data_IF_300981396098
#
_entry.id   IF_300981396098
#
_cell.length_a   1.000
_cell.length_b   1.000
_cell.length_c   1.000
_cell.angle_alpha   90.00
_cell.angle_beta   90.00
_cell.angle_gamma   90.00
#
_symmetry.space_group_name_H-M   'P 1'
#
loop_
_entity.id
_entity.type
_entity.pdbx_description
1 polymer ?
#
# COMPACT_ATOMS: atom_id res chain seq x y z
N UNK A 1 -37.49 -24.67 -5.54
CA UNK A 1 -37.93 -23.25 -4.74
C UNK A 1 -36.42 -23.32 -4.13
N UNK A 2 -35.34 -22.57 -5.02
CA UNK A 2 -34.42 -21.88 -4.37
C UNK A 2 -34.39 -20.53 -3.44
N UNK A 3 -34.71 -21.01 -2.31
CA UNK A 3 -34.84 -19.71 -1.17
C UNK A 3 -33.98 -18.81 -1.65
N UNK A 4 -34.78 -17.46 -2.02
CA UNK A 4 -34.05 -16.15 -2.27
C UNK A 4 -33.20 -15.65 -0.94
N UNK A 5 -33.10 -16.38 0.35
CA UNK A 5 -32.34 -16.08 0.88
C UNK A 5 -31.15 -16.80 0.69
N UNK A 6 -30.63 -17.87 0.39
CA UNK A 6 -29.50 -18.20 0.27
C UNK A 6 -28.62 -17.82 -1.54
N UNK A 7 -29.42 -17.06 -2.41
CA UNK A 7 -29.01 -16.75 -2.86
C UNK A 7 -28.34 -15.26 -2.93
N UNK A 8 -29.10 -14.37 -1.94
CA UNK A 8 -29.19 -13.52 -1.15
C UNK A 8 -27.74 -13.10 -0.10
N UNK A 9 -27.33 -14.76 0.38
CA UNK A 9 -26.31 -14.91 0.91
C UNK A 9 -24.97 -14.76 0.11
N UNK A 10 -25.35 -15.70 -0.90
CA UNK A 10 -24.05 -16.01 -1.56
C UNK A 10 -23.40 -14.63 -2.91
N UNK A 11 -24.13 -14.09 -3.04
CA UNK A 11 -24.13 -12.47 -3.61
C UNK A 11 -23.28 -11.61 -2.56
N UNK A 12 -23.85 -11.70 -1.11
CA UNK A 12 -23.21 -10.50 -0.25
C UNK A 12 -22.06 -11.41 -0.22
N UNK A 13 -22.04 -12.22 0.54
CA UNK A 13 -20.51 -12.79 0.29
C UNK A 13 -19.42 -12.71 -0.80
N UNK A 14 -20.13 -12.82 -1.84
CA UNK A 14 -18.86 -12.62 -3.12
C UNK A 14 -18.82 -11.29 -3.49
N UNK A 15 -19.77 -10.32 -2.60
CA UNK A 15 -19.34 -8.55 -2.74
C UNK A 15 -18.36 -8.80 -2.04
N UNK A 16 -18.82 -9.05 -0.77
CA UNK A 16 -17.72 -8.24 0.29
C UNK A 16 -16.01 -9.42 -0.26
N UNK A 17 -16.20 -10.51 -0.57
CA UNK A 17 -14.87 -11.03 -0.76
C UNK A 17 -14.10 -10.09 -2.17
N UNK A 18 -14.73 -10.13 -2.76
CA UNK A 18 -14.35 -9.08 -4.13
C UNK A 18 -14.21 -7.32 -4.29
N UNK A 19 -14.75 -7.07 -2.81
CA UNK A 19 -14.23 -5.84 -2.56
C UNK A 19 -12.94 -5.36 -1.53
N UNK A 20 -13.09 -6.77 -1.35
CA UNK A 20 -12.31 -6.79 -0.01
C UNK A 20 -10.74 -7.21 -1.11
N UNK A 21 -11.24 -8.22 -2.33
CA UNK A 21 -9.68 -7.67 -2.90
C UNK A 21 -9.34 -6.36 -4.01
N UNK A 22 -10.14 -5.93 -4.55
CA UNK A 22 -10.49 -4.40 -5.02
C UNK A 22 -9.97 -3.16 -3.97
N UNK A 23 -10.00 -3.03 -3.11
CA UNK A 23 -9.60 -2.34 -1.95
C UNK A 23 -8.10 -3.16 -1.40
N UNK A 24 -7.68 -4.17 -1.80
CA UNK A 24 -6.14 -4.93 -1.57
C UNK A 24 -5.35 -4.63 -2.34
N UNK A 25 -5.58 -4.00 -3.51
CA UNK A 25 -4.53 -4.09 -4.82
C UNK A 25 -4.11 -2.27 -5.03
N UNK A 26 -3.63 -1.68 -4.13
CA UNK A 26 -2.61 -0.73 -4.35
C UNK A 26 -1.75 -1.07 -5.27
N UNK A 27 -2.02 -0.87 -6.37
CA UNK A 27 -0.96 -1.45 -7.58
C UNK A 27 0.16 -0.31 -7.71
N UNK A 28 1.36 -0.11 -6.60
CA UNK A 28 1.95 0.49 -6.08
C UNK A 28 2.54 0.45 -7.02
N UNK A 29 3.80 1.03 -8.09
CA UNK A 29 4.74 1.07 -8.38
C UNK A 29 6.22 1.35 -7.53
N UNK A 30 6.61 0.16 -7.80
CA UNK A 30 7.14 -0.70 -6.85
C UNK A 30 8.36 0.26 -5.90
N UNK A 31 7.48 0.06 -4.54
CA UNK A 31 7.89 0.40 -3.09
C UNK A 31 8.83 -0.33 -2.69
N UNK A 32 10.34 0.72 -3.00
CA UNK A 32 11.01 0.35 -3.25
C UNK A 32 11.82 -0.27 -1.60
N UNK A 33 11.10 0.57 -0.56
CA UNK A 33 10.98 0.24 1.13
C UNK A 33 10.41 -1.26 1.49
N UNK A 34 9.38 -1.66 0.21
CA UNK A 34 8.30 -2.69 0.35
C UNK A 34 9.46 -3.96 0.04
N UNK A 35 9.85 -3.74 -0.87
CA UNK A 35 11.05 -4.71 -1.45
C UNK A 35 12.34 -5.03 -0.87
N UNK A 36 12.76 -3.56 0.07
CA UNK A 36 13.56 -3.86 0.87
C UNK A 36 13.12 -4.83 2.00
N UNK A 37 12.10 -4.54 2.96
CA UNK A 37 11.41 -4.88 3.94
C UNK A 37 11.30 -6.67 3.55
N UNK A 38 10.66 -7.09 2.64
CA UNK A 38 10.11 -8.31 1.88
C UNK A 38 11.80 -8.97 1.97
N UNK A 39 12.70 -8.68 1.16
CA UNK A 39 13.95 -9.16 0.63
C UNK A 39 14.93 -8.84 1.55
N UNK A 40 15.52 -7.89 2.21
CA UNK A 40 16.62 -7.73 2.56
C UNK A 40 16.81 -7.62 4.48
N UNK A 41 15.59 -6.81 4.99
CA UNK A 41 15.10 -6.14 6.02
C UNK A 41 16.02 -7.51 7.46
N UNK A 42 15.67 -8.45 6.84
CA UNK A 42 15.93 -9.45 7.50
C UNK A 42 17.82 -9.61 8.21
N UNK A 43 18.54 -9.15 7.15
CA UNK A 43 19.73 -9.25 7.20
C UNK A 43 20.77 -8.09 7.47
N UNK A 44 19.89 -6.70 6.45
CA UNK A 44 20.69 -5.92 6.54
C UNK A 44 19.78 -4.73 7.07
N UNK A 45 20.53 -3.64 7.94
CA UNK A 45 20.11 -2.74 8.33
C UNK A 45 20.46 -1.32 7.66
N UNK A 46 20.43 -0.05 7.33
CA UNK A 46 20.70 1.06 6.57
C UNK A 46 22.20 1.61 6.93
N UNK A 47 21.69 2.18 8.44
CA UNK A 47 22.92 2.57 9.03
C UNK A 47 23.93 1.82 10.05
N UNK A 48 23.96 0.23 10.21
CA UNK A 48 23.93 -0.13 11.22
C UNK A 48 24.35 -1.82 10.91
N UNK A 49 25.68 -2.36 11.03
CA UNK A 49 25.85 -3.59 11.00
C UNK A 49 24.68 -4.32 11.50
N UNK A 50 24.63 -5.34 10.71
CA UNK A 50 24.15 -6.71 11.51
C UNK A 50 24.44 -7.97 10.93
N UNK A 51 23.12 -8.76 10.76
CA UNK A 51 24.10 -10.14 9.81
C UNK A 51 24.72 -9.76 8.75
N UNK A 52 24.04 -8.71 7.79
CA UNK A 52 24.88 -8.03 6.91
C UNK A 52 25.79 -6.74 6.92
N UNK A 53 26.54 -6.06 6.37
CA UNK A 53 26.85 -5.18 6.37
C UNK A 53 25.94 -3.84 6.48
N UNK A 54 26.09 -2.43 6.93
CA UNK A 54 25.06 -1.58 6.96
C UNK A 54 24.92 -0.81 5.49
N UNK A 55 23.81 -0.43 4.72
CA UNK A 55 23.83 -0.63 3.33
C UNK A 55 23.49 0.68 2.93
N UNK A 56 24.16 1.82 3.47
CA UNK A 56 24.40 3.33 3.89
C UNK A 56 25.38 3.51 2.62
N UNK A 57 25.02 4.18 1.53
CA UNK A 57 26.37 4.32 0.35
C UNK A 57 26.93 2.77 -0.09
N UNK A 58 26.47 2.35 -0.35
CA UNK A 58 26.39 1.04 -1.06
C UNK A 58 26.82 1.08 -2.21
N UNK A 59 26.19 1.92 -3.32
CA UNK A 59 26.48 2.05 -4.40
C UNK A 59 27.96 2.84 -4.58
N UNK A 60 28.64 3.92 -3.56
CA UNK A 60 30.24 3.87 -3.52
C UNK A 60 30.85 3.64 -3.62
N UNK A 61 30.24 1.99 -2.45
CA UNK A 61 31.48 1.23 -2.71
C UNK A 61 32.27 0.16 -3.34
N UNK A 62 31.16 -0.02 -4.49
CA UNK A 62 31.08 -1.07 -5.42
C UNK A 62 31.62 -0.21 -6.51
N UNK A 63 32.66 -0.66 -7.38
CA UNK A 63 33.37 0.02 -8.46
C UNK A 63 32.35 0.11 -9.93
N UNK A 64 31.23 -0.79 -9.77
CA UNK A 64 30.28 -0.67 -11.17
C UNK A 64 28.63 -1.14 -10.76
N UNK A 65 27.99 -0.35 -10.79
CA UNK A 65 26.49 -0.78 -10.50
C UNK A 65 26.14 -2.04 -11.15
N UNK A 66 26.50 -2.18 -12.24
CA UNK A 66 26.09 -3.77 -12.91
C UNK A 66 26.92 -4.56 -12.42
N UNK A 67 27.79 -4.87 -11.52
CA UNK A 67 28.37 -5.77 -10.62
C UNK A 67 27.98 -5.68 -8.88
N UNK A 68 27.40 -4.54 -8.37
CA UNK A 68 26.26 -4.30 -7.65
C UNK A 68 25.20 -5.23 -7.84
N UNK A 69 24.32 -5.38 -8.93
CA UNK A 69 23.01 -5.38 -9.71
C UNK A 69 23.60 -6.99 -9.80
N UNK A 70 24.68 -7.59 -10.24
CA UNK A 70 24.85 -8.98 -10.34
C UNK A 70 24.83 -9.95 -8.97
N UNK A 71 25.67 -8.81 -8.36
CA UNK A 71 25.78 -9.51 -6.86
C UNK A 71 24.27 -9.68 -6.14
N UNK A 72 23.26 -8.68 -6.00
CA UNK A 72 21.92 -8.55 -5.52
C UNK A 72 21.21 -9.94 -6.07
N UNK A 73 21.23 -9.92 -7.54
CA UNK A 73 20.91 -10.99 -8.67
C UNK A 73 21.48 -12.38 -7.89
N UNK A 74 22.76 -12.79 -7.84
CA UNK A 74 23.58 -13.80 -7.71
C UNK A 74 24.87 -13.64 -7.64
N UNK A 75 25.02 -13.67 -5.71
CA UNK A 75 25.69 -13.17 -4.88
C UNK A 75 26.84 -14.51 -5.52
N UNK A 76 26.61 -15.58 -5.56
CA UNK A 76 27.38 -16.75 -5.91
C UNK A 76 27.95 -16.92 -7.14
N UNK A 77 27.25 -16.69 -8.05
CA UNK A 77 27.94 -16.54 -9.34
C UNK A 77 29.37 -15.32 -9.60
N UNK A 78 28.68 -14.47 -8.65
CA UNK A 78 30.10 -13.32 -8.55
C UNK A 78 31.00 -13.61 -7.61
N UNK A 79 30.91 -14.80 -6.84
CA UNK A 79 32.01 -15.56 -5.96
C UNK A 79 32.76 -16.02 -6.74
N UNK A 80 32.47 -17.10 -7.58
CA UNK A 80 33.00 -18.11 -8.56
C UNK A 80 33.48 -17.28 -9.64
N UNK A 81 32.96 -16.14 -10.03
CA UNK A 81 34.39 -15.77 -10.90
C UNK A 81 35.27 -14.88 -10.68
N UNK A 82 35.51 -15.40 -9.20
CA UNK A 82 36.82 -14.53 -8.46
C UNK A 82 37.05 -12.97 -8.36
N UNK A 83 35.99 -12.46 -8.27
CA UNK A 83 35.76 -11.08 -7.98
C UNK A 83 36.31 -10.45 -6.43
N UNK A 84 37.85 -9.84 -6.41
CA UNK A 84 38.27 -9.68 -5.37
C UNK A 84 37.61 -9.17 -4.14
N UNK A 85 36.81 -7.97 -4.65
CA UNK A 85 36.08 -7.44 -3.48
C UNK A 85 34.84 -8.39 -3.15
N UNK A 86 34.12 -8.97 -3.53
CA UNK A 86 33.01 -9.56 -3.43
C UNK A 86 33.48 -10.95 -2.32
N UNK A 87 34.42 -11.56 -2.31
CA UNK A 87 35.49 -12.52 -1.96
C UNK A 87 35.70 -12.18 -0.58
N UNK A 88 36.76 -10.66 -0.82
CA UNK A 88 36.72 -10.16 0.72
C UNK A 88 35.93 -9.75 2.01
N UNK A 89 34.34 -9.08 1.05
CA UNK A 89 33.60 -9.14 2.18
C UNK A 89 33.04 -10.52 2.65
N UNK A 90 33.18 -11.57 1.43
CA UNK A 90 32.29 -12.55 2.10
C UNK A 90 33.50 -13.19 2.96
N UNK A 91 34.51 -13.40 3.13
CA UNK A 91 35.50 -13.05 3.71
C UNK A 91 35.02 -13.02 5.45
N UNK A 92 35.14 -11.24 5.63
CA UNK A 92 34.89 -10.40 6.49
C UNK A 92 33.43 -11.22 6.94
N UNK A 93 32.14 -11.27 6.72
CA UNK A 93 31.19 -11.80 7.03
C UNK A 93 31.13 -13.01 7.42
N UNK A 94 32.64 -13.67 8.15
CA UNK A 94 32.33 -15.26 8.02
C UNK A 94 31.66 -16.35 7.43
N UNK A 95 31.75 -16.01 5.91
CA UNK A 95 31.16 -16.67 4.78
C UNK A 95 29.52 -16.53 5.00
N UNK A 96 28.76 -15.85 5.52
CA UNK A 96 27.48 -15.99 5.79
C UNK A 96 26.51 -16.24 4.33
N UNK A 97 26.19 -17.06 4.24
CA UNK A 97 25.39 -16.96 2.78
C UNK A 97 24.18 -15.79 2.61
N UNK A 98 24.30 -15.29 1.38
CA UNK A 98 22.62 -14.39 1.04
C UNK A 98 22.38 -15.12 0.36
N UNK A 99 21.18 -14.85 0.01
CA UNK A 99 20.12 -14.92 -0.54
C UNK A 99 20.21 -15.13 -1.76
N UNK A 100 19.60 -15.30 -3.25
CA UNK A 100 19.74 -15.35 -4.28
C UNK A 100 18.45 -14.61 -4.74
N UNK A 101 18.29 -14.22 -5.59
CA UNK A 101 17.30 -12.76 -6.12
C UNK A 101 17.08 -12.94 -7.48
N UNK A 102 16.95 -14.24 -8.31
CA UNK A 102 16.75 -13.75 -9.83
C UNK A 102 15.80 -13.43 -10.06
N UNK A 103 14.78 -13.47 -9.57
CA UNK A 103 13.28 -12.97 -9.67
C UNK A 103 13.29 -11.30 -9.62
N UNK A 104 14.54 -10.94 -9.21
CA UNK A 104 14.34 -9.09 -9.03
C UNK A 104 14.90 -8.49 -10.12
N UNK A 105 14.15 -7.80 -11.07
CA UNK A 105 14.32 -6.46 -12.50
C UNK A 105 15.45 -5.79 -11.89
N UNK A 106 16.13 -5.68 -13.00
CA UNK A 106 17.10 -4.28 -12.48
C UNK A 106 16.37 -3.10 -12.06
N UNK A 107 14.79 -3.12 -12.26
CA UNK A 107 13.85 -1.70 -11.71
C UNK A 107 13.84 -2.06 -10.43
N UNK A 108 13.53 -3.07 -10.00
CA UNK A 108 13.52 -3.65 -8.41
C UNK A 108 14.56 -3.17 -7.68
N UNK A 109 15.50 -3.82 -8.04
CA UNK A 109 16.84 -3.41 -7.94
C UNK A 109 17.45 -2.11 -7.62
N UNK A 110 16.65 -1.25 -8.33
CA UNK A 110 16.92 0.67 -8.29
C UNK A 110 16.22 0.77 -7.74
N UNK A 111 14.62 0.37 -7.33
CA UNK A 111 14.02 0.72 -6.28
C UNK A 111 14.35 0.81 -4.72
N UNK A 112 15.09 -0.56 -4.63
CA UNK A 112 15.67 -0.91 -3.29
C UNK A 112 16.70 0.34 -3.10
N UNK A 113 17.58 0.00 -3.89
CA UNK A 113 18.62 1.11 -3.73
C UNK A 113 18.43 2.48 -3.66
N UNK A 114 17.42 3.04 -4.29
CA UNK A 114 17.12 4.44 -4.44
C UNK A 114 15.86 4.42 -2.72
N UNK A 115 15.61 3.58 -2.42
CA UNK A 115 15.15 3.76 -1.22
C UNK A 115 16.01 3.66 0.30
N UNK A 116 17.21 2.87 -0.26
CA UNK A 116 18.34 2.80 0.60
C UNK A 116 19.32 4.29 0.65
N UNK A 117 19.13 4.84 -0.15
CA UNK A 117 19.63 5.85 -0.56
C UNK A 117 19.09 7.17 0.04
N UNK A 118 17.54 6.85 0.23
CA UNK A 118 16.47 7.87 1.08
C UNK A 118 16.69 8.06 2.33
N UNK A 119 16.86 6.94 3.35
CA UNK A 119 16.89 6.74 4.60
C UNK A 119 17.97 7.86 5.21
N UNK A 120 17.56 9.38 5.75
CA UNK A 120 18.96 9.24 6.93
C UNK A 120 19.27 8.99 7.64
N UNK A 121 20.55 9.29 8.15
CA UNK A 121 21.21 9.04 9.11
C UNK A 121 20.63 9.07 10.30
N UNK A 122 21.09 8.17 11.39
CA UNK A 122 20.21 8.29 12.79
C UNK A 122 20.92 10.08 13.25
N UNK A 123 20.17 10.57 13.54
CA UNK A 123 21.15 12.06 14.37
C UNK A 123 21.03 12.89 13.53
N UNK A 124 20.11 12.80 11.97
CA UNK A 124 20.27 14.49 11.38
C UNK A 124 19.00 14.85 11.41
N UNK A 125 18.41 14.89 12.24
CA UNK A 125 16.84 15.40 13.12
C UNK A 125 17.58 17.10 13.95
N UNK A 126 17.42 17.58 13.93
CA UNK A 126 17.72 19.10 14.28
C UNK A 126 18.11 20.49 13.29
N UNK A 127 17.45 20.49 12.07
CA UNK A 127 17.47 21.95 11.37
C UNK A 127 16.85 21.55 10.36
N UNK A 128 15.86 21.61 9.95
CA UNK A 128 14.73 22.28 8.80
C UNK A 128 13.44 22.26 9.22
N UNK A 129 13.23 23.16 10.32
CA UNK A 129 11.56 23.90 10.05
C UNK A 129 11.26 24.58 8.71
N UNK A 130 10.97 23.69 7.68
CA UNK A 130 10.75 24.67 6.43
C UNK A 130 9.27 23.60 5.94
N UNK A 131 8.04 23.93 5.80
CA UNK A 131 7.07 23.40 5.66
C UNK A 131 7.03 23.44 4.10
N UNK A 132 6.93 21.60 4.08
CA UNK A 132 6.86 21.15 2.94
C UNK A 132 5.49 20.96 2.73
N UNK A 133 5.06 21.43 1.60
CA UNK A 133 3.61 21.62 1.27
C UNK A 133 3.60 20.14 0.81
N UNK A 134 2.39 19.83 0.75
CA UNK A 134 2.34 18.69 0.04
C UNK A 134 1.76 18.10 -1.29
N UNK A 135 2.42 19.19 -1.91
CA UNK A 135 2.18 19.49 -3.48
C UNK A 135 3.43 18.62 -4.40
N UNK A 136 4.65 18.62 -3.58
CA UNK A 136 5.81 18.62 -4.59
C UNK A 136 6.37 17.40 -4.99
N UNK A 137 5.78 16.16 -4.41
CA UNK A 137 6.09 14.98 -4.43
C UNK A 137 5.39 13.94 -5.55
N UNK A 138 4.96 14.88 -6.64
CA UNK A 138 4.55 14.67 -7.93
C UNK A 138 6.01 14.80 -8.91
N UNK A 139 6.86 14.01 -9.12
CA UNK A 139 7.31 13.89 -10.89
C UNK A 139 8.78 13.28 -10.08
N UNK A 140 8.68 12.06 -10.77
CA UNK A 140 9.20 11.00 -11.76
C UNK A 140 9.22 9.99 -11.48
N UNK A 141 8.12 9.52 -11.44
CA UNK A 141 7.90 7.87 -12.03
C UNK A 141 7.29 8.00 -13.43
N UNK A 142 7.99 7.01 -14.20
CA UNK A 142 7.42 6.88 -15.49
C UNK A 142 6.35 6.36 -15.81
N UNK A 143 5.68 7.18 -15.95
CA UNK A 143 3.93 7.01 -15.89
C UNK A 143 3.41 6.42 -17.10
N UNK A 144 3.23 4.63 -15.89
CA UNK A 144 2.57 3.53 -16.84
C UNK A 144 0.97 3.59 -16.54
N UNK A 145 0.62 4.86 -15.98
CA UNK A 145 -1.15 4.95 -16.04
C UNK A 145 -1.76 4.75 -17.08
N UNK A 146 -1.44 5.41 -18.34
CA UNK A 146 -1.57 5.10 -19.63
C UNK A 146 -1.34 3.83 -20.54
N UNK A 147 -0.86 3.22 -19.79
CA UNK A 147 -1.12 1.27 -19.90
C UNK A 147 -1.51 0.78 -19.34
N UNK A 148 -1.57 1.07 -18.29
CA UNK A 148 -2.93 0.44 -16.84
C UNK A 148 -4.11 0.75 -17.19
N UNK A 149 -4.35 2.46 -18.06
CA UNK A 149 -5.74 2.97 -18.02
C UNK A 149 -6.05 1.68 -19.29
N UNK A 150 -5.69 1.43 -20.37
CA UNK A 150 -6.01 0.41 -21.67
C UNK A 150 -6.14 -0.75 -20.89
N UNK A 151 -5.07 -1.15 -20.09
CA UNK A 151 -5.51 -2.73 -19.49
C UNK A 151 -6.76 -2.67 -18.94
N UNK A 152 -6.87 -1.65 -18.39
CA UNK A 152 -7.98 -1.66 -17.34
C UNK A 152 -9.50 -1.51 -17.96
N UNK A 153 -9.37 -0.78 -19.53
CA UNK A 153 -10.40 -0.65 -20.01
C UNK A 153 -10.70 -1.98 -20.93
N UNK A 154 -9.52 -2.38 -21.19
CA UNK A 154 -9.89 -3.83 -22.02
C UNK A 154 -10.60 -4.77 -21.38
N UNK A 155 -10.27 -4.78 -20.25
CA UNK A 155 -10.46 -6.06 -19.29
C UNK A 155 -12.42 -5.82 -19.18
N UNK A 156 -12.44 -4.10 -18.57
CA UNK A 156 -13.84 -4.04 -18.47
C UNK A 156 -14.59 -4.11 -19.79
N UNK A 157 -14.14 -4.53 -21.01
CA UNK A 157 -14.93 -4.19 -21.87
C UNK A 157 -15.49 -5.87 -22.00
N UNK A 158 -14.27 -6.87 -21.80
CA UNK A 158 -14.23 -8.20 -21.84
C UNK A 158 -15.32 -8.57 -20.66
N UNK A 159 -15.60 -7.71 -19.41
CA UNK A 159 -15.99 -8.17 -18.41
C UNK A 159 -17.58 -8.13 -18.61
N UNK A 160 -17.98 -7.13 -19.08
CA UNK A 160 -19.16 -6.85 -19.69
C UNK A 160 -19.81 -7.42 -20.87
N UNK A 161 -19.24 -7.96 -21.95
CA UNK A 161 -19.41 -8.64 -22.37
C UNK A 161 -19.72 -10.22 -21.76
N UNK A 162 -18.95 -10.48 -21.46
CA UNK A 162 -19.12 -11.88 -20.29
C UNK A 162 -20.67 -11.67 -19.41
N UNK A 163 -20.89 -10.58 -18.91
CA UNK A 163 -22.20 -10.45 -18.28
C UNK A 163 -23.50 -10.30 -19.10
N UNK A 164 -23.07 -9.81 -19.92
CA UNK A 164 -24.45 -9.59 -20.88
C UNK A 164 -24.71 -11.44 -21.86
N UNK A 165 -23.39 -11.67 -22.02
CA UNK A 165 -23.53 -13.08 -22.53
C UNK A 165 -24.21 -13.74 -21.72
N UNK A 166 -23.60 -14.16 -20.40
CA UNK A 166 -24.13 -14.80 -19.17
C UNK A 166 -25.40 -14.49 -18.66
N UNK A 167 -26.20 -13.44 -18.97
CA UNK A 167 -27.67 -13.20 -18.94
C UNK A 167 -28.63 -13.29 -19.34
N UNK A 168 -27.99 -12.98 -20.55
CA UNK A 168 -28.84 -14.10 -21.74
C UNK A 168 -28.51 -15.00 -22.08
N UNK A 169 -27.68 -15.82 -21.47
CA UNK A 169 -27.63 -17.57 -22.07
C UNK A 169 -28.94 -18.04 -20.45
N UNK A 170 -28.48 -17.27 -19.30
CA UNK A 170 -29.22 -17.74 -18.75
C UNK A 170 -30.78 -17.35 -18.69
N UNK A 171 -31.17 -16.18 -19.74
CA UNK A 171 -33.02 -15.70 -19.31
C UNK A 171 -33.31 -17.19 -20.54
N UNK A 172 -32.40 -17.02 -21.67
CA UNK A 172 -33.27 -18.29 -22.56
C UNK A 172 -32.79 -19.77 -22.02
N UNK A 173 -32.28 -19.97 -20.71
CA UNK A 173 -31.89 -21.34 -19.98
C UNK A 173 -33.86 -21.08 -19.23
N UNK A 174 -33.77 -20.51 -18.34
CA UNK A 174 -34.63 -20.09 -17.67
C UNK A 174 -35.88 -20.24 -18.74
N UNK A 175 -36.46 -19.64 -20.23
CA UNK A 175 -37.19 -19.45 -20.76
C UNK A 175 -37.77 -20.90 -21.11
N UNK A 176 -36.30 -21.60 -21.74
CA UNK A 176 -36.74 -23.48 -22.08
C UNK A 176 -36.73 -24.38 -20.75
N UNK A 177 -36.51 -23.64 -19.48
CA UNK A 177 -37.03 -24.77 -18.21
C UNK A 177 -38.73 -24.10 -18.11
N UNK A 178 -39.13 -23.01 -18.76
CA UNK A 178 -40.39 -23.13 -18.12
C UNK A 178 -40.49 -21.92 -16.39
N UNK A 179 -39.06 -22.01 -16.06
CA UNK A 179 -38.97 -21.34 -14.73
C UNK A 179 -39.71 -19.71 -14.75
N UNK A 180 -40.58 -19.33 -13.89
CA UNK A 180 -40.61 -17.76 -14.13
C UNK A 180 -39.48 -16.87 -14.27
N UNK A 181 -39.57 -15.82 -15.14
CA UNK A 181 -38.23 -14.84 -15.41
C UNK A 181 -38.92 -14.01 -14.62
N UNK A 182 -37.67 -13.74 -13.40
CA UNK A 182 -37.88 -12.47 -12.50
C UNK A 182 -37.06 -10.97 -13.19
N UNK A 183 -37.52 -10.17 -13.60
CA UNK A 183 -37.36 -9.44 -13.60
C UNK A 183 -36.18 -8.37 -12.60
N UNK A 184 -34.78 -8.30 -13.52
CA UNK A 184 -33.70 -7.79 -12.68
C UNK A 184 -33.83 -6.44 -12.39
N UNK A 185 -34.02 -6.29 -11.18
CA UNK A 185 -34.12 -4.70 -10.30
C UNK A 185 -32.92 -3.88 -10.55
N UNK A 186 -33.15 -2.80 -11.75
CA UNK A 186 -31.96 -1.89 -11.43
C UNK A 186 -31.10 -1.70 -10.18
N UNK A 187 -30.01 -1.48 -9.91
CA UNK A 187 -29.38 -1.56 -8.58
C UNK A 187 -29.57 -0.05 -7.89
N UNK A 188 -30.13 1.05 -8.46
CA UNK A 188 -30.09 2.13 -7.72
C UNK A 188 -31.68 2.08 -7.23
N UNK A 189 -32.99 0.87 -7.95
CA UNK A 189 -33.78 1.03 -7.26
C UNK A 189 -33.91 0.02 -6.38
N UNK A 190 -32.90 -0.98 -5.49
CA UNK A 190 -32.73 -2.00 -5.20
C UNK A 190 -32.57 -1.56 -3.60
N UNK A 191 -33.48 -1.61 -2.73
CA UNK A 191 -34.00 -1.14 -1.09
C UNK A 191 -32.59 -1.25 -0.25
N UNK A 192 -32.03 -2.78 -0.56
CA UNK A 192 -30.62 -3.42 0.02
C UNK A 192 -29.59 -2.49 -0.25
N UNK A 193 -29.19 -2.24 -1.58
CA UNK A 193 -28.61 -1.47 -2.12
C UNK A 193 -28.05 -0.10 -1.45
N UNK A 194 -28.96 0.40 -1.99
CA UNK A 194 -29.27 1.79 -1.07
C UNK A 194 -29.03 1.83 0.36
N UNK A 195 -29.80 0.78 1.23
CA UNK A 195 -29.37 0.76 2.52
C UNK A 195 -27.63 0.61 3.14
N UNK A 196 -27.11 -0.06 2.12
CA UNK A 196 -25.67 -0.51 2.41
C UNK A 196 -24.85 0.87 2.19
N UNK A 197 -25.24 1.61 1.05
CA UNK A 197 -24.52 2.45 0.22
C UNK A 197 -24.53 3.51 1.76
N UNK A 198 -26.05 3.90 1.96
CA UNK A 198 -26.07 5.10 2.99
C UNK A 198 -25.20 4.41 4.34
N UNK A 199 -25.19 3.45 4.56
CA UNK A 199 -24.44 3.02 5.66
C UNK A 199 -22.92 3.57 5.77
N UNK A 200 -22.32 2.86 4.63
CA UNK A 200 -20.83 3.35 3.87
C UNK A 200 -20.76 4.71 3.93
N UNK A 201 -21.28 5.46 3.34
CA UNK A 201 -21.70 6.88 3.48
C UNK A 201 -21.33 7.39 4.40
N UNK A 202 -22.50 6.43 5.81
CA UNK A 202 -22.29 7.21 7.28
C UNK A 202 -21.41 7.42 8.00
N UNK A 203 -20.70 6.17 7.59
CA UNK A 203 -19.35 6.02 8.31
C UNK A 203 -18.35 6.65 7.66
N UNK A 204 -18.21 6.68 6.54
CA UNK A 204 -16.71 7.55 5.54
C UNK A 204 -17.03 8.84 5.93
N UNK A 205 -18.23 9.35 5.88
CA UNK A 205 -18.31 10.87 5.97
C UNK A 205 -18.72 11.42 7.70
N UNK A 206 -18.81 10.47 8.64
CA UNK A 206 -18.37 10.45 9.88
C UNK A 206 -17.08 10.73 10.24
N UNK A 207 -16.04 9.43 9.55
CA UNK A 207 -14.61 9.72 9.71
C UNK A 207 -13.78 10.78 9.49
N UNK A 208 -14.57 11.40 8.15
CA UNK A 208 -14.05 12.24 7.71
C UNK A 208 -13.91 13.78 8.26
N UNK A 209 -15.19 13.67 8.61
CA UNK A 209 -15.67 14.68 9.71
C UNK A 209 -15.28 15.23 10.44
N UNK A 210 -14.80 14.27 11.46
CA UNK A 210 -14.41 13.67 12.64
C UNK A 210 -12.52 14.00 12.42
N UNK A 211 -11.80 13.65 11.32
CA UNK A 211 -10.72 14.12 11.02
C UNK A 211 -10.65 15.40 10.82
N UNK A 212 -11.51 16.00 10.20
CA UNK A 212 -11.77 17.30 9.99
C UNK A 212 -11.99 18.13 11.45
N UNK A 213 -12.62 17.80 11.97
CA UNK A 213 -12.86 18.61 13.89
C UNK A 213 -11.48 18.47 14.03
N UNK A 214 -10.33 16.88 14.19
CA UNK A 214 -9.39 17.01 14.89
C UNK A 214 -8.41 17.74 14.67
N UNK A 215 -8.08 18.68 12.69
CA UNK A 215 -7.10 18.89 12.43
C UNK A 215 -7.76 20.62 12.64
N UNK A 216 -8.70 21.08 13.01
CA UNK A 216 -9.17 22.55 13.38
C UNK A 216 -9.06 22.42 14.81
N UNK A 217 -7.90 21.59 15.27
CA UNK A 217 -7.58 22.12 16.70
C UNK A 217 -8.37 21.21 18.06
N UNK A 218 -9.45 20.56 17.62
CA UNK A 218 -9.99 19.99 18.73
C UNK A 218 -9.22 18.99 19.21
N UNK A 219 -8.64 18.95 20.27
CA UNK A 219 -7.26 18.21 20.62
C UNK A 219 -8.34 18.28 22.17
N UNK A 220 -7.43 16.46 22.21
CA UNK A 220 -8.01 15.88 23.65
C UNK A 220 -6.77 16.89 24.77
N UNK A 221 -7.26 17.82 25.78
CA UNK A 221 -6.29 18.58 26.81
C UNK A 221 -5.83 19.62 26.58
N UNK A 222 -6.49 20.41 25.42
CA UNK A 222 -5.81 22.26 24.74
C UNK A 222 -5.99 23.03 26.04
N UNK A 223 -5.77 23.33 26.29
CA UNK A 223 -5.72 24.52 27.80
C UNK A 223 -5.16 25.58 27.35
N UNK A 224 -5.95 27.03 26.35
CA UNK A 224 -5.20 28.27 26.56
C UNK A 224 -4.20 28.56 27.41
N UNK A 225 -3.09 29.23 26.92
CA UNK A 225 -2.40 29.87 28.01
C UNK A 225 -3.11 31.12 27.73
N UNK A 226 -3.69 31.34 29.21
CA UNK A 226 -4.54 32.63 29.52
C UNK A 226 -3.37 33.39 30.44
N UNK A 227 -3.21 34.77 30.29
CA UNK A 227 -3.10 35.92 30.71
C UNK A 227 -3.20 35.71 32.18
N UNK A 228 -4.10 35.23 32.53
CA UNK A 228 -4.34 35.45 34.07
C UNK A 228 -3.89 34.57 34.74
N UNK A 229 -3.82 34.02 35.94
CA UNK A 229 -2.97 33.63 36.70
C UNK A 229 -4.00 32.11 36.85
N UNK A 230 -5.26 32.38 36.77
CA UNK A 230 -6.85 31.56 37.22
C UNK A 230 -6.39 29.93 36.10
N UNK A 231 -5.61 29.04 36.23
CA UNK A 231 -5.83 27.86 35.51
C UNK A 231 -7.27 27.13 35.31
N UNK A 232 -7.55 26.62 34.63
CA UNK A 232 -8.88 25.77 34.48
C UNK A 232 -8.50 24.72 35.82
N UNK A 233 -7.93 24.14 35.83
CA UNK A 233 -7.33 23.28 37.33
C UNK A 233 -8.24 23.82 38.58
N UNK A 234 -8.08 25.07 38.70
CA UNK A 234 -8.48 25.98 39.87
C UNK A 234 -9.64 26.26 40.12
N UNK A 235 -10.67 26.27 38.92
CA UNK A 235 -11.95 26.44 38.74
C UNK A 235 -12.92 25.37 38.89
N UNK A 236 -12.69 24.65 38.08
CA UNK A 236 -13.41 23.26 37.98
C UNK A 236 -13.30 22.41 39.19
N UNK A 237 -11.78 22.03 39.16
CA UNK A 237 -11.27 21.01 40.00
C UNK A 237 -11.05 21.69 41.27
N UNK A 238 -10.61 22.61 42.11
CA UNK A 238 -10.39 22.90 43.29
C UNK A 238 -11.20 23.52 43.87
N UNK A 239 -11.59 24.75 43.70
CA UNK A 239 -12.56 25.45 44.06
C UNK A 239 -14.39 24.91 43.55
N UNK A 240 -14.57 24.33 42.89
CA UNK A 240 -16.07 24.36 42.40
C UNK A 240 -17.10 25.29 41.66
N UNK A 241 -16.06 26.13 41.27
CA UNK A 241 -17.05 27.69 40.85
C UNK A 241 -17.27 27.33 39.89
N UNK A 242 -18.51 26.93 39.44
CA UNK A 242 -19.54 27.10 37.76
C UNK A 242 -19.54 28.22 37.21
#
# INVERSE_FOLDING_TARGET
MISYRRLAKTIFTGTILFLSFTLGTTANAQDGKTLFTTNCASCHAVHKKVTGPALAGVEDRWPDKAKLHAWIKNNAAVLKSGDKYANDLYLEYNKTAMNLFPTLSDKDIDAILGYIKSVPAPGAGAAAGAAMNPADAKSAEGDNTLLFGILTLILAVVALILLQVNANLKKLADDREGQPVIEPVPFWRNKSYIAMITVILFIVGGYLTSKGAMNLGRSQNYQPVQPIFYSHKVHAGINQIN
#
